data_IF_792782687606
#
_entry.id   IF_792782687606
#
_cell.length_a   1.000
_cell.length_b   1.000
_cell.length_c   1.000
_cell.angle_alpha   90.00
_cell.angle_beta   90.00
_cell.angle_gamma   90.00
#
_symmetry.space_group_name_H-M   'P 1'
#
loop_
_entity.id
_entity.type
_entity.pdbx_description
1 polymer ?
#
# COMPACT_ATOMS: atom_id res chain seq x y z
N UNK A 1 -1.23 -29.95 4.43
CA UNK A 1 -0.99 -31.31 5.35
C UNK A 1 0.26 -30.32 6.42
N UNK A 2 1.14 -29.98 5.56
CA UNK A 2 2.23 -29.22 6.81
C UNK A 2 2.14 -28.12 7.18
N UNK A 3 1.09 -27.05 6.46
CA UNK A 3 0.78 -25.80 6.70
C UNK A 3 -0.40 -26.06 8.14
N UNK A 4 -1.39 -27.35 8.02
CA UNK A 4 -2.09 -27.51 9.14
C UNK A 4 -1.64 -28.10 10.38
N UNK A 5 -0.37 -28.47 10.21
CA UNK A 5 0.32 -29.46 11.39
C UNK A 5 1.02 -28.53 11.56
N UNK A 6 1.46 -27.32 11.24
CA UNK A 6 2.21 -26.10 11.82
C UNK A 6 1.24 -25.06 12.77
N UNK A 7 0.37 -24.75 12.15
CA UNK A 7 -0.88 -24.37 13.15
C UNK A 7 -1.28 -25.11 14.29
N UNK A 8 -1.42 -26.50 14.23
CA UNK A 8 -1.25 -27.46 15.46
C UNK A 8 -0.04 -27.30 16.66
N UNK A 9 0.89 -27.21 15.28
CA UNK A 9 2.29 -26.91 16.44
C UNK A 9 2.23 -25.42 17.25
N UNK A 10 1.85 -24.67 16.64
CA UNK A 10 1.85 -23.33 17.24
C UNK A 10 0.64 -22.80 18.18
N UNK A 11 -0.28 -23.64 17.80
CA UNK A 11 -1.65 -23.48 18.80
C UNK A 11 -1.10 -24.30 20.28
N UNK A 12 -0.07 -25.39 20.28
CA UNK A 12 0.49 -26.06 21.41
C UNK A 12 1.18 -25.51 22.31
N UNK A 13 2.20 -24.28 21.43
CA UNK A 13 2.92 -23.51 21.99
C UNK A 13 2.82 -22.08 22.59
N UNK A 14 1.23 -22.18 22.71
CA UNK A 14 0.73 -20.84 23.48
C UNK A 14 1.78 -18.98 22.82
N UNK A 15 2.13 -19.52 21.39
CA UNK A 15 3.02 -17.94 21.07
C UNK A 15 2.03 -17.17 20.47
N UNK A 16 0.42 -17.56 19.93
CA UNK A 16 -0.01 -16.68 18.85
C UNK A 16 -0.46 -15.91 19.89
N UNK A 17 -0.20 -14.42 19.53
CA UNK A 17 -0.82 -13.26 19.91
C UNK A 17 -2.03 -13.38 18.77
N UNK A 18 -3.31 -12.89 19.56
CA UNK A 18 -4.37 -12.92 18.37
C UNK A 18 -4.39 -11.92 17.65
N UNK A 19 -3.60 -11.15 17.42
CA UNK A 19 -3.51 -9.78 16.49
C UNK A 19 -2.57 -9.99 15.54
N UNK A 20 -1.50 -11.02 14.92
CA UNK A 20 -0.12 -10.67 14.27
C UNK A 20 -1.21 -10.99 13.06
N UNK A 21 -0.84 -10.23 11.83
CA UNK A 21 -1.13 -9.75 10.66
C UNK A 21 -1.20 -11.43 9.88
N UNK A 22 -2.00 -11.41 8.96
CA UNK A 22 -1.64 -12.92 8.15
C UNK A 22 -0.13 -13.00 7.06
N UNK A 23 0.13 -11.86 7.38
CA UNK A 23 1.61 -11.86 6.45
C UNK A 23 2.51 -12.17 7.15
N UNK A 24 2.59 -11.91 8.52
CA UNK A 24 3.75 -12.48 9.72
C UNK A 24 3.65 -13.70 9.65
N UNK A 25 2.21 -14.49 9.48
CA UNK A 25 1.88 -15.62 10.03
C UNK A 25 2.91 -16.83 8.40
N UNK A 26 2.27 -16.27 7.47
CA UNK A 26 3.21 -17.03 6.22
C UNK A 26 4.23 -16.30 6.01
N UNK A 27 4.67 -15.74 6.30
CA UNK A 27 6.26 -14.95 6.54
C UNK A 27 7.21 -16.34 7.29
N UNK A 28 6.45 -16.35 8.73
CA UNK A 28 7.05 -17.13 9.65
C UNK A 28 7.26 -19.00 9.35
N UNK A 29 5.90 -18.98 8.43
CA UNK A 29 5.96 -20.42 8.36
C UNK A 29 7.30 -20.89 7.23
N UNK A 30 7.36 -20.23 6.09
CA UNK A 30 8.21 -20.42 5.34
C UNK A 30 9.70 -20.27 5.69
N UNK A 31 9.87 -19.25 6.46
CA UNK A 31 11.37 -18.99 7.73
C UNK A 31 11.41 -20.27 8.39
N UNK A 32 10.82 -20.61 8.87
CA UNK A 32 10.56 -21.98 9.98
C UNK A 32 11.56 -22.94 8.99
N UNK A 33 11.42 -23.23 7.73
CA UNK A 33 12.41 -24.40 6.90
C UNK A 33 13.65 -23.69 6.65
N UNK A 34 13.99 -22.38 6.62
CA UNK A 34 15.29 -22.42 5.59
C UNK A 34 15.58 -21.11 6.21
N UNK A 35 15.26 -20.19 7.13
CA UNK A 35 15.70 -18.66 7.44
C UNK A 35 15.13 -17.73 6.29
N UNK A 36 14.92 -18.16 4.75
CA UNK A 36 14.76 -17.36 4.07
C UNK A 36 13.33 -16.91 3.65
N UNK A 37 12.84 -15.45 3.84
CA UNK A 37 11.54 -14.83 2.94
C UNK A 37 11.60 -15.26 2.05
N UNK A 38 10.61 -15.87 1.58
CA UNK A 38 9.67 -15.87 0.32
C UNK A 38 9.43 -14.78 -0.19
N UNK A 39 8.90 -14.19 0.79
CA UNK A 39 7.41 -13.09 0.17
C UNK A 39 8.35 -11.43 0.92
N UNK A 40 10.14 -11.87 0.81
CA UNK A 40 10.82 -10.60 0.98
C UNK A 40 10.26 -9.47 0.42
N UNK A 41 9.98 -9.62 -1.00
CA UNK A 41 9.72 -8.60 -1.81
C UNK A 41 8.52 -8.20 -2.02
N UNK A 42 7.35 -8.71 -1.23
CA UNK A 42 5.72 -8.97 -1.23
C UNK A 42 5.36 -7.61 -0.86
N UNK A 43 4.86 -6.57 -0.97
CA UNK A 43 4.30 -5.16 -0.72
C UNK A 43 3.12 -5.32 0.45
N UNK A 44 2.93 -4.87 1.28
CA UNK A 44 1.45 -5.35 2.39
C UNK A 44 0.49 -5.51 1.22
N UNK A 45 0.35 -3.87 0.46
CA UNK A 45 -0.60 -3.49 -0.41
C UNK A 45 -0.71 -4.46 -1.79
N UNK A 46 0.32 -5.18 -2.02
CA UNK A 46 0.11 -6.17 -3.20
C UNK A 46 -0.41 -7.65 -2.70
N UNK A 47 0.31 -8.13 -1.40
CA UNK A 47 -0.98 -9.03 -0.46
C UNK A 47 -2.13 -9.22 -0.12
N UNK A 48 -3.02 -7.75 -0.19
CA UNK A 48 -3.88 -7.10 -0.21
C UNK A 48 -5.08 -7.79 -1.16
N UNK A 49 -4.41 -7.52 -2.95
CA UNK A 49 -4.03 -7.28 -4.04
C UNK A 49 -4.77 -8.64 -4.44
N UNK A 50 -3.61 -9.68 -3.93
CA UNK A 50 -3.49 -11.37 -4.20
C UNK A 50 -4.57 -11.31 -3.67
N UNK A 51 -4.76 -11.42 -2.16
CA UNK A 51 -6.03 -12.08 -1.06
C UNK A 51 -7.44 -11.69 -1.89
N UNK A 52 -7.46 -10.31 -2.67
CA UNK A 52 -8.80 -10.26 -2.85
C UNK A 52 -9.50 -10.86 -4.50
N UNK A 53 -8.25 -10.76 -5.12
CA UNK A 53 -8.08 -11.83 -6.51
C UNK A 53 -8.52 -13.22 -6.14
N UNK A 54 -7.92 -14.34 -4.92
CA UNK A 54 -8.00 -14.99 -4.62
C UNK A 54 -9.49 -15.36 -4.40
N UNK A 55 -9.98 -14.61 -3.43
CA UNK A 55 -11.40 -14.37 -2.89
C UNK A 55 -12.37 -14.57 -4.01
N UNK A 56 -12.48 -13.84 -5.57
CA UNK A 56 -12.67 -13.71 -6.59
C UNK A 56 -13.18 -14.68 -7.11
N UNK A 57 -11.65 -14.97 -7.37
CA UNK A 57 -11.09 -16.67 -8.08
C UNK A 57 -12.31 -17.91 -7.18
N UNK A 58 -11.84 -17.73 -5.74
CA UNK A 58 -12.60 -19.24 -5.64
C UNK A 58 -14.50 -18.85 -5.88
N UNK A 59 -14.94 -17.78 -6.06
CA UNK A 59 -16.07 -17.52 -6.11
C UNK A 59 -16.39 -18.13 -7.81
N UNK A 60 -15.43 -17.79 -8.49
CA UNK A 60 -15.68 -18.25 -10.19
C UNK A 60 -15.10 -19.45 -10.24
N UNK A 61 -14.28 -19.83 -9.57
CA UNK A 61 -13.79 -21.26 -10.00
C UNK A 61 -14.99 -22.42 -10.31
N UNK A 62 -16.26 -22.47 -9.69
CA UNK A 62 -17.30 -23.07 -9.90
C UNK A 62 -18.12 -23.16 -11.36
N UNK A 63 -18.16 -21.84 -11.99
CA UNK A 63 -19.07 -21.37 -12.85
C UNK A 63 -17.89 -21.55 -14.34
N UNK A 64 -18.52 -22.79 -15.20
CA UNK A 64 -18.05 -22.57 -16.46
C UNK A 64 -17.50 -21.76 -17.44
N UNK A 65 -18.47 -20.33 -17.27
CA UNK A 65 -18.41 -19.30 -18.15
C UNK A 65 -17.05 -18.24 -17.82
N UNK A 66 -16.45 -18.57 -16.28
CA UNK A 66 -15.74 -17.83 -15.90
C UNK A 66 -14.34 -17.80 -16.06
N UNK A 67 -14.11 -19.25 -17.27
CA UNK A 67 -12.58 -19.90 -16.97
C UNK A 67 -11.81 -18.86 -17.65
N UNK A 68 -12.01 -18.55 -19.39
CA UNK A 68 -11.29 -17.41 -19.70
C UNK A 68 -10.98 -16.14 -18.87
N UNK A 69 -11.59 -15.67 -17.97
CA UNK A 69 -11.92 -14.70 -17.24
C UNK A 69 -10.12 -14.98 -15.99
N UNK A 70 -10.54 -16.23 -15.49
CA UNK A 70 -9.60 -16.94 -14.61
C UNK A 70 -7.77 -16.90 -15.41
N UNK A 71 -8.39 -17.59 -16.28
CA UNK A 71 -6.85 -18.35 -16.70
C UNK A 71 -5.87 -17.63 -17.70
N UNK A 72 -7.28 -17.10 -19.01
CA UNK A 72 -6.76 -16.28 -20.30
C UNK A 72 -6.13 -15.06 -19.82
N UNK A 73 -7.63 -14.14 -19.65
CA UNK A 73 -7.51 -13.19 -19.61
C UNK A 73 -6.00 -12.34 -18.85
N UNK A 74 -5.32 -11.58 -19.59
CA UNK A 74 -4.52 -10.58 -18.78
C UNK A 74 -4.65 -9.47 -18.17
N UNK A 75 -4.49 -9.19 -17.07
CA UNK A 75 -4.93 -7.71 -16.11
C UNK A 75 -4.04 -7.06 -15.89
N UNK A 76 -3.56 -6.12 -16.72
CA UNK A 76 -2.63 -5.01 -17.03
C UNK A 76 -2.81 -4.56 -15.75
N UNK A 77 -1.46 -3.55 -14.99
CA UNK A 77 -1.97 -2.17 -14.34
C UNK A 77 -2.68 -1.13 -14.61
N UNK A 78 -2.16 -1.21 -15.88
CA UNK A 78 -3.15 0.22 -16.59
C UNK A 78 -4.59 0.04 -16.55
N UNK A 79 -5.06 -1.06 -16.84
CA UNK A 79 -6.58 -1.41 -17.06
C UNK A 79 -7.09 -1.77 -15.49
N UNK A 80 -5.95 -2.09 -14.44
CA UNK A 80 -6.89 -2.69 -13.16
C UNK A 80 -7.32 -1.79 -12.07
N UNK A 81 -6.75 -0.12 -12.44
CA UNK A 81 -7.66 0.67 -11.48
C UNK A 81 -8.81 1.81 -12.25
N UNK A 82 -9.62 2.43 -11.16
CA UNK A 82 -10.41 3.81 -11.85
C UNK A 82 -9.55 4.73 -12.29
N UNK A 83 -8.68 5.20 -11.52
CA UNK A 83 -7.82 6.31 -11.50
C UNK A 83 -6.58 6.19 -10.93
N UNK A 84 -5.79 6.95 -11.61
CA UNK A 84 -4.34 6.62 -11.79
C UNK A 84 -3.45 7.93 -11.51
N UNK A 85 -2.20 8.48 -10.58
CA UNK A 85 -1.69 9.76 -10.45
C UNK A 85 -0.39 9.10 -10.65
N UNK A 86 0.12 10.19 -10.98
CA UNK A 86 1.86 9.61 -11.22
C UNK A 86 2.46 10.93 -10.40
N UNK A 87 3.45 10.39 -9.06
CA UNK A 87 4.06 10.94 -8.76
C UNK A 87 5.02 11.10 -8.49
N UNK A 88 5.88 12.26 -9.26
CA UNK A 88 7.55 12.41 -9.92
C UNK A 88 8.04 13.18 -8.56
N UNK A 89 8.84 12.83 -7.90
CA UNK A 89 10.05 13.45 -7.20
C UNK A 89 10.90 13.98 -7.78
N UNK A 90 11.48 15.17 -7.82
CA UNK A 90 12.54 15.74 -8.27
C UNK A 90 13.93 15.31 -7.42
N UNK A 91 15.21 14.96 -8.55
CA UNK A 91 16.68 14.58 -7.93
C UNK A 91 16.63 15.22 -6.48
N UNK A 92 16.73 16.55 -6.78
CA UNK A 92 17.46 17.65 -5.97
C UNK A 92 16.57 17.72 -4.76
N UNK A 93 15.36 17.26 -4.33
CA UNK A 93 14.60 17.03 -2.76
C UNK A 93 15.11 15.26 -3.02
N UNK A 94 15.10 14.61 -3.44
CA UNK A 94 16.11 13.25 -2.80
C UNK A 94 17.32 13.17 -2.32
N UNK A 95 17.90 14.42 -2.48
CA UNK A 95 19.47 14.02 -2.73
C UNK A 95 19.32 14.69 -1.11
N UNK A 96 18.83 16.07 -0.79
CA UNK A 96 19.46 17.25 -0.03
C UNK A 96 18.01 16.96 1.41
N UNK A 97 17.19 16.25 1.11
CA UNK A 97 15.80 16.27 2.27
C UNK A 97 15.85 14.54 2.07
N UNK A 98 15.42 13.98 0.84
CA UNK A 98 14.31 12.34 1.50
C UNK A 98 15.38 11.64 1.93
N UNK A 99 17.01 11.45 1.79
CA UNK A 99 17.96 10.90 2.03
C UNK A 99 18.58 11.13 3.28
N UNK A 100 18.72 12.16 3.60
CA UNK A 100 19.00 12.81 5.44
C UNK A 100 17.88 12.48 6.13
N UNK A 101 16.10 12.28 5.69
CA UNK A 101 15.31 12.26 6.73
C UNK A 101 15.20 10.47 6.69
N UNK A 102 15.64 9.73 5.58
CA UNK A 102 15.96 8.08 5.81
C UNK A 102 16.98 8.02 5.87
N UNK A 103 17.56 8.14 5.82
CA UNK A 103 19.61 7.51 5.76
C UNK A 103 19.28 6.23 6.60
N UNK A 104 18.68 5.96 7.49
CA UNK A 104 19.07 4.58 8.06
C UNK A 104 18.78 2.88 6.80
N UNK A 105 16.80 3.71 6.60
CA UNK A 105 16.38 3.12 5.20
C UNK A 105 17.04 3.11 4.12
N UNK A 106 17.80 4.07 3.66
CA UNK A 106 18.93 4.00 2.21
C UNK A 106 19.75 3.36 2.88
N UNK A 107 20.42 2.51 3.69
CA UNK A 107 21.21 1.83 4.06
C UNK A 107 20.55 0.40 3.60
N UNK A 108 19.49 -0.10 4.25
CA UNK A 108 18.87 -1.26 4.26
C UNK A 108 18.57 -1.23 2.86
N UNK A 109 18.03 -0.35 2.24
CA UNK A 109 16.99 -0.69 0.84
C UNK A 109 18.25 -0.56 -0.49
N UNK A 110 19.78 -0.84 -0.11
CA UNK A 110 20.55 -0.46 -1.22
C UNK A 110 20.96 1.04 -1.40
N UNK A 111 20.13 2.03 -1.20
CA UNK A 111 19.67 3.30 -1.64
C UNK A 111 18.41 3.20 -2.75
N UNK A 112 17.74 2.34 -2.31
CA UNK A 112 16.29 2.26 -3.66
C UNK A 112 15.56 3.46 -3.04
N UNK A 113 15.55 4.56 -3.20
CA UNK A 113 14.94 5.47 -3.08
C UNK A 113 13.16 5.27 -3.41
N UNK A 114 13.40 4.22 -4.64
CA UNK A 114 11.93 4.27 -4.89
C UNK A 114 11.22 3.21 -4.13
N UNK A 115 11.32 2.27 -3.61
CA UNK A 115 10.91 1.14 -2.75
C UNK A 115 11.28 1.85 -1.34
N UNK A 116 11.64 2.55 -0.42
CA UNK A 116 11.95 3.78 0.52
C UNK A 116 10.35 4.65 0.16
N UNK A 117 10.26 4.88 -1.03
CA UNK A 117 9.08 6.08 -1.26
C UNK A 117 8.09 5.76 -1.21
N UNK A 118 7.57 4.55 -1.63
CA UNK A 118 6.25 3.65 -1.74
C UNK A 118 6.28 3.14 -0.44
N UNK A 119 7.14 2.31 0.38
CA UNK A 119 7.33 2.17 1.58
C UNK A 119 6.40 3.07 2.62
N UNK A 120 6.84 4.53 2.64
CA UNK A 120 7.03 5.34 3.80
C UNK A 120 5.44 6.04 3.46
N UNK A 121 5.03 6.04 1.61
CA UNK A 121 3.18 6.69 1.15
C UNK A 121 2.88 5.58 1.71
N UNK A 122 2.72 4.54 1.59
CA UNK A 122 1.66 2.88 1.36
C UNK A 122 0.75 3.53 3.28
N UNK A 123 1.29 3.95 4.12
CA UNK A 123 0.70 3.75 5.08
C UNK A 123 0.03 5.38 5.41
N UNK A 124 0.54 5.84 5.01
CA UNK A 124 -0.37 7.84 4.11
C UNK A 124 -1.34 7.33 3.75
N UNK A 125 -1.07 6.62 2.81
CA UNK A 125 -2.23 6.50 1.75
C UNK A 125 -3.17 5.94 2.47
N UNK A 126 -3.07 4.85 3.08
CA UNK A 126 -3.72 4.01 3.67
C UNK A 126 -4.77 4.91 4.75
N UNK A 127 -4.09 5.58 5.85
CA UNK A 127 -4.95 6.33 6.50
C UNK A 127 -5.80 7.57 5.39
N UNK A 128 -5.20 8.34 4.68
CA UNK A 128 -5.53 9.58 4.34
C UNK A 128 -6.88 8.76 3.06
N UNK A 129 -6.54 8.19 2.53
CA UNK A 129 -7.92 7.41 1.46
C UNK A 129 -8.67 6.64 2.17
N UNK A 130 -8.11 5.98 3.28
CA UNK A 130 -9.38 5.24 4.22
C UNK A 130 -10.94 4.24 3.29
N UNK A 131 -11.94 4.77 3.55
CA UNK A 131 -13.13 4.20 3.46
C UNK A 131 -13.43 5.16 1.63
N UNK A 132 -12.25 6.13 1.27
CA UNK A 132 -12.65 6.38 -0.61
C UNK A 132 -12.48 5.09 -1.24
N UNK A 133 -11.40 4.72 -0.75
CA UNK A 133 -10.50 3.52 -2.07
C UNK A 133 -11.00 2.15 -1.26
N UNK A 134 -11.17 1.13 -2.28
CA UNK A 134 -11.58 -0.33 -2.17
C UNK A 134 -9.80 -0.60 -1.68
N UNK A 135 -9.14 -0.83 -2.58
CA UNK A 135 -7.42 -0.91 -2.74
C UNK A 135 -6.99 -0.09 -3.50
N UNK A 136 -4.99 -0.02 -3.49
CA UNK A 136 -4.46 0.58 -4.28
C UNK A 136 -3.41 -0.03 -4.67
N UNK A 137 -2.41 -0.12 -5.88
CA UNK A 137 -0.99 -0.20 -6.11
C UNK A 137 -0.11 0.79 -6.94
N UNK A 138 0.76 0.22 -6.77
CA UNK A 138 2.20 1.26 -7.42
C UNK A 138 2.75 0.32 -8.43
N UNK A 139 2.76 1.21 -9.41
CA UNK A 139 3.60 0.42 -10.49
C UNK A 139 4.89 1.45 -10.52
N UNK A 140 6.11 0.96 -10.44
CA UNK A 140 7.68 2.14 -10.58
C UNK A 140 7.78 1.68 -11.97
N UNK A 141 7.66 2.84 -13.38
CA UNK A 141 8.50 2.73 -14.66
C UNK A 141 9.43 2.12 -14.79
N UNK A 142 9.90 1.79 -15.61
CA UNK A 142 11.24 1.16 -15.60
C UNK A 142 12.13 0.60 -14.39
N UNK A 143 11.03 -0.20 -13.61
CA UNK A 143 11.97 -1.38 -12.49
C UNK A 143 12.37 -2.81 -13.38
N UNK A 144 11.46 -3.38 -13.89
CA UNK A 144 11.87 -4.46 -14.64
C UNK A 144 12.97 -4.27 -15.82
N UNK A 145 13.92 -3.15 -16.00
CA UNK A 145 15.24 -2.83 -16.92
C UNK A 145 16.21 -2.59 -15.94
N UNK A 146 16.48 -3.53 -15.68
CA UNK A 146 18.33 -3.30 -15.34
C UNK A 146 18.79 -3.86 -16.51
N UNK A 147 19.72 -2.46 -17.45
CA UNK A 147 19.70 -3.30 -18.78
C UNK A 147 20.82 -4.18 -18.63
N UNK A 148 20.27 -5.49 -19.77
CA UNK A 148 21.56 -6.31 -19.59
C UNK A 148 22.31 -5.86 -19.92
N UNK A 149 23.60 -6.08 -19.44
CA UNK A 149 24.89 -5.49 -18.97
C UNK A 149 25.75 -7.03 -19.74
N UNK A 150 26.27 -6.32 -20.86
CA UNK A 150 27.80 -7.46 -21.28
C UNK A 150 28.26 -7.95 -20.26
N UNK A 151 28.70 -9.24 -20.48
CA UNK A 151 29.43 -10.18 -19.25
C UNK A 151 31.05 -9.03 -19.28
N UNK A 152 31.59 -8.73 -20.27
CA UNK A 152 32.92 -7.93 -20.00
C UNK A 152 32.41 -6.50 -19.66
N UNK A 153 31.30 -6.01 -19.61
CA UNK A 153 31.18 -4.55 -19.15
C UNK A 153 30.71 -4.47 -17.67
N UNK A 154 30.88 -3.52 -17.04
CA UNK A 154 30.47 -3.03 -15.22
C UNK A 154 29.56 -2.89 -15.83
N UNK A 155 28.37 -3.22 -14.44
CA UNK A 155 26.97 -2.91 -15.01
C UNK A 155 26.94 -1.33 -15.11
N UNK A 156 26.39 -1.13 -15.82
CA UNK A 156 25.84 0.76 -15.71
C UNK A 156 25.06 0.24 -14.59
N UNK A 157 25.87 1.48 -13.27
CA UNK A 157 25.16 2.10 -11.99
C UNK A 157 24.01 2.30 -12.74
N UNK A 158 22.68 2.46 -12.46
CA UNK A 158 21.66 2.68 -12.75
C UNK A 158 21.92 4.43 -12.60
N UNK A 159 22.76 5.06 -13.14
CA UNK A 159 23.58 6.58 -12.69
C UNK A 159 22.02 6.95 -12.02
N UNK A 160 21.98 7.94 -10.98
CA UNK A 160 21.02 8.22 -10.11
C UNK A 160 20.32 9.39 -10.79
N UNK A 161 20.22 10.13 -12.04
CA UNK A 161 20.14 10.89 -13.03
C UNK A 161 18.73 11.29 -12.85
N UNK A 162 17.68 10.51 -12.74
CA UNK A 162 16.09 9.88 -13.33
C UNK A 162 15.46 10.73 -12.03
N UNK A 163 14.53 11.81 -12.08
CA UNK A 163 13.73 11.85 -10.85
C UNK A 163 13.05 10.26 -10.73
N UNK A 164 12.84 9.87 -9.72
CA UNK A 164 11.74 9.25 -8.69
C UNK A 164 10.66 9.14 -9.29
N UNK A 165 9.96 8.10 -10.27
CA UNK A 165 8.35 8.24 -10.67
C UNK A 165 7.74 6.91 -9.84
N UNK A 166 6.84 7.52 -9.69
CA UNK A 166 5.56 5.94 -9.31
C UNK A 166 4.53 6.57 -9.83
N UNK A 167 4.37 5.50 -10.43
CA UNK A 167 2.35 5.59 -11.15
C UNK A 167 1.39 4.67 -9.70
N UNK A 168 0.80 5.16 -9.02
CA UNK A 168 -0.32 5.18 -8.44
C UNK A 168 -1.60 4.79 -8.70
N UNK A 169 -1.99 3.59 -8.89
CA UNK A 169 -3.19 3.41 -9.26
C UNK A 169 -4.08 3.01 -8.09
N UNK A 170 -5.86 3.70 -7.94
CA UNK A 170 -6.38 3.54 -7.26
C UNK A 170 -7.98 3.06 -7.37
N UNK A 171 -8.33 2.23 -6.56
CA UNK A 171 -9.75 1.37 -7.02
C UNK A 171 -10.71 2.20 -6.20
N UNK A 172 -11.91 3.12 -6.40
CA UNK A 172 -12.38 3.96 -5.80
C UNK A 172 -13.87 3.08 -4.85
N UNK A 173 -13.99 3.36 -3.97
CA UNK A 173 -15.40 2.48 -3.35
C UNK A 173 -16.28 3.30 -3.65
N UNK A 174 -17.42 2.22 -4.60
CA UNK A 174 -18.69 2.60 -5.29
C UNK A 174 -19.84 3.82 -4.72
N UNK A 175 -19.68 3.47 -3.43
CA UNK A 175 -20.32 4.15 -2.45
C UNK A 175 -20.09 5.81 -1.92
N UNK A 176 -18.78 6.00 -1.94
CA UNK A 176 -18.74 6.92 -1.39
C UNK A 176 -19.08 8.44 -2.37
N UNK A 177 -20.15 8.77 -1.32
CA UNK A 177 -20.42 10.47 -2.31
C UNK A 177 -20.05 11.62 -0.84
N UNK A 178 -19.82 11.47 0.19
CA UNK A 178 -19.33 12.03 1.02
C UNK A 178 -18.60 13.23 1.11
N UNK A 179 -18.77 14.37 0.42
CA UNK A 179 -17.84 15.40 0.67
C UNK A 179 -16.73 15.95 1.93
N UNK A 180 -17.41 14.98 3.41
CA UNK A 180 -16.72 15.16 4.58
C UNK A 180 -16.11 13.89 4.72
N UNK A 181 -14.79 13.50 5.28
CA UNK A 181 -14.54 12.27 6.06
C UNK A 181 -14.30 12.84 7.44
N UNK A 182 -15.20 11.69 8.05
CA UNK A 182 -16.01 12.11 9.64
C UNK A 182 -14.64 11.04 10.04
N UNK A 183 -14.22 11.83 11.18
CA UNK A 183 -12.89 11.67 12.19
C UNK A 183 -13.45 10.66 13.33
N UNK A 184 -12.90 10.46 14.25
CA UNK A 184 -12.88 10.32 15.74
C UNK A 184 -13.87 11.17 16.61
N UNK A 185 -14.71 11.01 17.69
CA UNK A 185 -15.02 11.95 18.80
C UNK A 185 -14.32 12.54 19.31
N UNK A 186 -14.51 13.90 18.94
CA UNK A 186 -13.33 14.99 19.82
C UNK A 186 -12.66 14.43 21.00
N UNK A 187 -13.65 13.75 22.14
CA UNK A 187 -12.86 13.75 22.78
C UNK A 187 -12.63 12.05 23.52
N UNK A 188 -11.87 11.65 22.03
CA UNK A 188 -11.70 10.15 22.56
C UNK A 188 -9.52 10.26 21.62
N UNK A 189 -8.81 9.65 22.65
CA UNK A 189 -7.46 9.41 22.42
C UNK A 189 -7.17 9.81 21.03
N UNK A 190 -7.98 9.26 20.00
CA UNK A 190 -7.58 9.33 18.21
C UNK A 190 -7.91 10.49 18.08
N UNK A 191 -8.40 11.89 18.66
CA UNK A 191 -8.43 12.70 17.99
C UNK A 191 -7.11 13.46 18.31
N UNK A 192 -6.44 13.52 19.13
CA UNK A 192 -4.76 14.35 18.72
C UNK A 192 -4.36 13.64 17.61
N UNK A 193 -4.47 12.24 16.70
CA UNK A 193 -3.44 11.95 16.24
C UNK A 193 -3.97 12.41 14.88
N UNK A 194 -5.59 12.36 14.93
CA UNK A 194 -6.15 12.62 13.88
C UNK A 194 -5.56 14.40 13.58
N UNK A 195 -6.20 15.15 14.39
CA UNK A 195 -5.70 16.63 14.34
C UNK A 195 -4.38 16.69 13.94
N UNK A 196 -3.00 15.85 14.24
CA UNK A 196 -2.10 16.32 13.82
C UNK A 196 -1.74 15.59 12.29
N UNK A 197 -2.77 14.55 12.36
CA UNK A 197 -2.32 13.81 10.64
C UNK A 197 -2.44 15.19 9.93
N UNK A 198 -4.04 15.56 10.17
CA UNK A 198 -4.66 16.41 9.25
C UNK A 198 -4.64 17.92 8.96
N UNK A 199 -3.91 18.14 10.41
CA UNK A 199 -3.26 19.88 10.59
C UNK A 199 -4.23 20.96 10.80
N UNK A 200 -4.09 21.94 10.14
CA UNK A 200 -5.57 22.93 9.95
C UNK A 200 -6.53 22.53 8.88
N UNK A 201 -6.45 21.11 7.89
CA UNK A 201 -8.06 20.78 7.55
C UNK A 201 -8.52 20.16 8.48
N UNK A 202 -8.32 20.29 9.55
CA UNK A 202 -9.61 19.23 10.64
C UNK A 202 -10.03 20.37 11.38
N UNK A 203 -11.47 20.38 11.26
CA UNK A 203 -12.65 20.82 11.83
C UNK A 203 -13.78 19.73 12.41
N UNK A 204 -14.16 20.69 13.58
CA UNK A 204 -14.90 20.12 14.75
C UNK A 204 -16.25 20.21 14.28
N UNK A 205 -16.93 19.03 13.98
CA UNK A 205 -18.00 18.76 12.92
C UNK A 205 -19.44 18.07 14.66
N UNK A 206 -20.64 18.59 14.25
CA UNK A 206 -21.38 17.86 15.29
C UNK A 206 -22.17 17.45 14.22
N UNK A 207 -23.14 15.94 14.83
CA UNK A 207 -23.56 15.28 13.49
C UNK A 207 -24.92 14.70 13.51
N UNK A 208 -25.68 14.43 12.96
CA UNK A 208 -26.72 14.35 13.23
C UNK A 208 -26.89 13.60 14.42
N UNK A 209 -26.12 12.43 14.25
CA UNK A 209 -26.16 11.46 16.08
C UNK A 209 -26.16 12.26 17.56
N UNK A 210 -26.28 13.26 17.02
CA UNK A 210 -25.43 14.43 18.12
C UNK A 210 -23.72 14.05 18.72
N UNK A 211 -22.97 13.73 18.11
CA UNK A 211 -22.04 12.90 18.37
C UNK A 211 -20.90 14.49 17.70
N UNK A 212 -19.52 15.06 18.14
CA UNK A 212 -18.90 15.85 18.04
C UNK A 212 -17.70 15.38 17.56
N UNK A 213 -17.06 15.23 16.25
CA UNK A 213 -16.33 14.52 15.66
C UNK A 213 -15.46 15.81 15.23
N UNK A 214 -14.16 14.95 14.66
CA UNK A 214 -13.38 15.39 14.06
C UNK A 214 -13.46 15.65 12.53
N UNK A 215 -13.40 16.19 12.14
CA UNK A 215 -13.68 16.18 10.34
C UNK A 215 -12.63 16.92 9.31
N UNK A 216 -13.29 16.21 8.09
CA UNK A 216 -12.34 16.76 6.66
C UNK A 216 -13.22 17.44 5.58
N UNK A 217 -12.96 18.28 5.80
CA UNK A 217 -14.19 18.83 4.41
C UNK A 217 -13.31 19.25 3.38
N UNK A 218 -13.74 18.55 2.44
CA UNK A 218 -13.07 18.28 0.70
C UNK A 218 -13.69 19.45 -0.16
N UNK A 219 -14.95 19.44 -0.28
CA UNK A 219 -15.51 20.87 -0.70
C UNK A 219 -14.41 22.26 -0.76
N UNK A 220 -13.65 22.54 -0.05
CA UNK A 220 -13.08 23.78 -0.20
C UNK A 220 -12.22 24.13 -0.83
N UNK A 221 -12.21 25.41 -1.46
CA UNK A 221 -11.06 26.01 -2.75
C UNK A 221 -9.59 25.91 -2.48
N UNK A 222 -9.06 24.82 -0.81
CA UNK A 222 -7.68 25.20 -0.85
C UNK A 222 -7.58 22.78 -0.92
N UNK A 223 -8.56 22.53 -1.55
CA UNK A 223 -8.32 21.00 -2.17
C UNK A 223 -7.97 21.04 -3.92
N UNK A 224 -7.11 21.23 -4.23
CA UNK A 224 -6.98 21.13 -5.40
C UNK A 224 -7.36 20.03 -5.95
N UNK A 225 -7.35 18.91 -5.87
CA UNK A 225 -7.99 17.44 -5.87
C UNK A 225 -8.95 16.93 -5.12
N UNK A 226 -10.23 16.62 -5.69
CA UNK A 226 -11.26 15.69 -5.17
C UNK A 226 -11.04 14.38 -6.14
N UNK A 227 -10.67 13.52 -4.70
CA UNK A 227 -10.60 11.81 -5.37
C UNK A 227 -12.12 11.38 -4.77
N UNK A 228 -13.12 11.72 -6.31
CA UNK A 228 -14.66 11.03 -6.05
C UNK A 228 -14.92 10.05 -6.88
#
# INVERSE_FOLDING_TARGET
>A
LLLAAWFIFLHRQGSFAAQTPVIDVITAFFSSIRHHNLASSLSTVALDQIRAASIDALTKINFFNEFDSLFVRNHPFEDAFDQYIRISLPRTYQEDVFREMYSTDCISSCNDGRSIFVRKLTPLLKEALSERIMDFDFCIPNSQESPMWDVHEKPAVCLAEDDVSVLLGLRLAPKWNSPLTRGPPAKSAEAAHFREFWGDRCELRKYPDNAICETVAWNSPDVPLLIC
#
